data_IF_629432267625
#
_entry.id   IF_629432267625
#
_cell.length_a   1.000
_cell.length_b   1.000
_cell.length_c   1.000
_cell.angle_alpha   90.00
_cell.angle_beta   90.00
_cell.angle_gamma   90.00
#
_symmetry.space_group_name_H-M   'P 1'
#
loop_
_entity.id
_entity.type
_entity.pdbx_description
1 polymer ?
#
# COMPACT_ATOMS: atom_id res chain seq x y z
N UNK A 1 -12.76 -10.29 2.84
CA UNK A 1 -10.92 -9.73 1.89
C UNK A 1 -11.62 -8.64 1.58
N UNK A 2 -10.82 -8.10 0.59
CA UNK A 2 -10.77 -6.47 -0.05
C UNK A 2 -10.15 -6.80 -1.23
N UNK A 3 -10.75 -6.15 -2.73
CA UNK A 3 -10.29 -6.05 -3.98
C UNK A 3 -9.38 -4.98 -4.00
N UNK A 4 -8.14 -4.70 -4.38
CA UNK A 4 -7.36 -3.60 -4.52
C UNK A 4 -7.97 -3.19 -5.88
N UNK A 5 -8.30 -2.02 -6.23
CA UNK A 5 -9.08 -1.57 -7.32
C UNK A 5 -6.95 -0.57 -8.15
N UNK A 6 -7.67 -0.73 -9.50
CA UNK A 6 -6.18 0.02 -9.86
C UNK A 6 -6.05 1.63 -9.44
N UNK A 7 -7.17 1.95 -9.18
CA UNK A 7 -6.85 3.77 -8.74
C UNK A 7 -6.08 3.37 -7.18
N UNK A 8 -6.71 2.43 -6.61
CA UNK A 8 -5.66 2.75 -5.32
C UNK A 8 -4.48 1.71 -5.16
N UNK A 9 -4.22 1.04 -6.41
CA UNK A 9 -2.72 0.30 -6.89
C UNK A 9 -1.98 1.73 -7.28
N UNK A 10 -2.62 3.01 -8.11
CA UNK A 10 -1.48 3.92 -8.63
C UNK A 10 -1.77 4.96 -7.40
N UNK A 11 -2.65 5.56 -6.58
CA UNK A 11 -1.82 5.86 -5.37
C UNK A 11 -1.47 5.32 -4.34
N UNK A 12 -0.93 3.89 -4.51
CA UNK A 12 -0.06 3.08 -3.30
C UNK A 12 1.49 3.73 -4.55
N UNK A 13 1.46 3.27 -5.39
CA UNK A 13 2.81 3.81 -6.25
C UNK A 13 3.09 5.21 -6.39
N UNK A 14 2.19 5.80 -6.56
CA UNK A 14 2.48 7.34 -6.70
C UNK A 14 2.89 7.94 -5.08
N UNK A 15 2.22 7.75 -4.03
CA UNK A 15 2.62 8.05 -2.73
C UNK A 15 4.38 7.24 -2.55
N UNK A 16 4.13 6.06 -2.91
CA UNK A 16 5.26 5.51 -2.29
C UNK A 16 6.91 6.63 -2.88
N UNK A 17 6.92 6.57 -4.05
CA UNK A 17 7.95 7.48 -4.42
C UNK A 17 9.04 6.64 -4.50
N UNK A 18 9.99 6.82 -3.71
CA UNK A 18 11.61 6.41 -3.72
C UNK A 18 11.61 5.38 -2.55
N UNK A 19 10.56 5.38 -2.09
CA UNK A 19 10.38 4.73 -0.48
C UNK A 19 11.06 2.94 -0.83
N UNK A 20 11.53 2.62 -0.55
CA UNK A 20 12.50 1.44 -0.28
C UNK A 20 10.91 0.04 0.21
N UNK A 21 11.14 -1.14 -0.48
CA UNK A 21 9.79 -1.98 0.53
C UNK A 21 10.15 -2.08 1.53
N UNK A 22 11.34 -2.23 2.52
CA UNK A 22 11.68 -2.16 3.82
C UNK A 22 11.05 -1.15 4.70
N UNK A 23 11.53 0.31 4.38
CA UNK A 23 10.76 1.71 4.55
C UNK A 23 9.09 1.58 4.68
N UNK A 24 8.76 1.43 3.30
CA UNK A 24 7.05 1.05 3.37
C UNK A 24 6.32 0.00 4.09
N UNK A 25 7.22 -1.04 4.22
CA UNK A 25 6.70 -2.01 5.50
C UNK A 25 6.66 -1.53 7.21
N UNK A 26 7.51 -0.85 7.51
CA UNK A 26 7.92 0.06 8.72
C UNK A 26 6.70 0.93 8.74
N UNK A 27 6.43 1.62 7.57
CA UNK A 27 5.32 2.66 8.30
C UNK A 27 4.21 2.34 7.84
N UNK A 28 4.00 1.34 7.17
CA UNK A 28 2.59 0.53 6.82
C UNK A 28 2.06 -0.97 7.63
N UNK A 29 2.99 -1.15 8.56
CA UNK A 29 3.30 -1.95 9.09
C UNK A 29 2.30 -3.34 8.38
N UNK A 30 2.61 -3.05 7.29
CA UNK A 30 2.26 -4.49 6.04
C UNK A 30 3.57 -5.27 6.13
N UNK A 31 3.11 -6.50 5.72
CA UNK A 31 4.71 -7.63 5.12
C UNK A 31 5.01 -7.03 3.92
N UNK A 32 6.36 -7.04 4.09
CA UNK A 32 7.34 -6.64 2.34
C UNK A 32 6.94 -7.50 1.53
N UNK A 33 6.56 -8.71 1.65
CA UNK A 33 6.35 -9.59 0.52
C UNK A 33 4.77 -9.06 0.08
N UNK A 34 3.66 -9.05 1.09
CA UNK A 34 2.40 -8.41 0.59
C UNK A 34 2.29 -7.11 -0.19
N UNK A 35 3.49 -6.40 0.61
CA UNK A 35 3.65 -5.11 -0.37
C UNK A 35 3.76 -5.14 -1.87
N UNK A 36 5.44 -5.82 -1.92
CA UNK A 36 5.83 -6.48 -3.39
C UNK A 36 4.71 -6.78 -4.45
N UNK A 37 4.33 -7.72 -3.61
CA UNK A 37 2.97 -8.28 -4.44
C UNK A 37 1.79 -7.71 -5.00
N UNK A 38 1.55 -6.60 -3.86
CA UNK A 38 0.22 -5.79 -4.17
C UNK A 38 0.66 -4.83 -5.33
N UNK A 39 2.30 -4.06 -4.88
CA UNK A 39 2.79 -3.28 -5.83
C UNK A 39 3.48 -3.42 -7.32
N UNK A 40 3.17 -4.91 -7.94
CA UNK A 40 3.65 -5.74 -9.14
C UNK A 40 2.14 -6.02 -9.31
N UNK A 41 0.95 -5.49 -8.87
CA UNK A 41 -0.33 -5.83 -9.23
C UNK A 41 -0.38 -7.75 -9.09
N UNK A 42 0.51 -8.68 -9.26
CA UNK A 42 0.20 -9.80 -8.85
C UNK A 42 -0.74 -10.51 -7.30
N UNK A 43 -0.83 -9.31 -6.66
CA UNK A 43 -1.92 -9.45 -5.47
C UNK A 43 -3.14 -8.46 -5.48
N UNK A 44 -4.18 -8.69 -6.02
CA UNK A 44 -5.03 -7.64 -6.19
C UNK A 44 -6.23 -8.06 -5.02
N UNK A 45 -6.34 -9.27 -4.14
CA UNK A 45 -7.06 -9.42 -3.07
C UNK A 45 -6.48 -9.65 -2.03
N UNK A 46 -6.63 -8.65 -0.63
CA UNK A 46 -6.08 -8.32 0.22
C UNK A 46 -6.82 -9.05 1.48
N UNK A 47 -6.61 -8.87 2.68
CA UNK A 47 -7.59 -9.29 4.05
C UNK A 47 -7.76 -7.43 4.36
N UNK A 48 -9.03 -7.21 5.03
CA UNK A 48 -9.36 -6.18 5.51
C UNK A 48 -8.31 -4.91 5.97
N UNK A 49 -7.79 -6.10 7.27
CA UNK A 49 -6.77 -5.19 8.00
C UNK A 49 -5.91 -4.74 7.15
N UNK A 50 -5.01 -5.07 5.99
CA UNK A 50 -4.22 -4.87 5.30
C UNK A 50 -4.63 -3.60 4.19
N UNK A 51 -5.71 -3.58 3.96
CA UNK A 51 -6.52 -2.78 3.15
C UNK A 51 -6.66 -1.51 4.01
N UNK A 52 -6.77 -1.37 4.85
CA UNK A 52 -7.04 -0.70 6.37
C UNK A 52 -5.71 0.73 6.46
N UNK A 53 -4.83 -0.31 6.59
CA UNK A 53 -3.19 -0.01 6.75
C UNK A 53 -2.38 1.20 5.97
N UNK A 54 -2.81 0.25 4.71
CA UNK A 54 -2.41 0.99 3.28
C UNK A 54 -3.26 2.57 3.10
N UNK A 55 -4.90 2.47 3.01
CA UNK A 55 -5.52 3.17 3.29
C UNK A 55 -4.68 4.19 4.16
N UNK A 56 -4.93 4.11 5.36
CA UNK A 56 -4.53 5.17 6.58
C UNK A 56 -3.16 5.50 6.35
N UNK A 57 -2.14 5.04 5.64
CA UNK A 57 -1.14 5.34 5.24
C UNK A 57 -1.20 6.54 4.12
N UNK A 58 -1.88 6.31 3.25
CA UNK A 58 -2.21 6.83 2.32
C UNK A 58 -2.45 8.24 2.65
N UNK A 59 -3.75 8.33 3.39
CA UNK A 59 -4.39 9.64 4.12
C UNK A 59 -3.17 10.55 4.92
N UNK A 60 -2.14 9.61 6.02
CA UNK A 60 -1.56 9.98 6.06
C UNK A 60 -0.24 11.40 5.75
N UNK A 61 -0.41 10.63 3.78
CA UNK A 61 0.62 11.28 3.21
C UNK A 61 -0.14 12.47 2.26
N UNK A 62 -1.35 11.89 2.23
CA UNK A 62 -1.93 13.48 1.91
C UNK A 62 -2.38 14.33 1.92
N UNK A 63 -2.22 14.76 3.84
CA UNK A 63 -2.32 15.45 4.76
C UNK A 63 -0.83 16.45 4.77
N UNK A 64 0.19 15.48 4.36
CA UNK A 64 1.56 16.22 4.61
C UNK A 64 1.86 16.68 3.31
N UNK A 65 0.87 16.90 2.01
CA UNK A 65 1.51 17.55 0.72
C UNK A 65 0.89 18.79 0.33
#
# INVERSE_FOLDING_TARGET
MIVISDVFLNSLLKSKGMLSLTQLSATTGVNRYTLHEILIGSRKVVQKNTYMKLADWLAIIAEKG
#
